data_IF_755686745845
#
_entry.id   IF_755686745845
#
_cell.length_a   1.000
_cell.length_b   1.000
_cell.length_c   1.000
_cell.angle_alpha   90.00
_cell.angle_beta   90.00
_cell.angle_gamma   90.00
#
_symmetry.space_group_name_H-M   'P 1'
#
loop_
_entity.id
_entity.type
_entity.pdbx_description
1 polymer ?
#
# COMPACT_ATOMS: atom_id res chain seq x y z
N UNK A 1 33.66 0.99 -40.40
CA UNK A 1 32.72 2.08 -40.08
C UNK A 1 32.53 2.20 -38.82
N UNK A 2 32.02 3.22 -38.43
CA UNK A 2 31.26 3.25 -36.65
C UNK A 2 29.66 3.96 -36.74
N UNK A 3 29.29 2.71 -35.93
CA UNK A 3 27.70 2.95 -35.49
C UNK A 3 27.57 4.20 -34.80
N UNK A 4 27.19 5.02 -35.32
CA UNK A 4 26.73 6.60 -34.09
C UNK A 4 25.67 6.43 -32.94
N UNK A 5 26.28 6.62 -31.84
CA UNK A 5 25.72 6.38 -30.65
C UNK A 5 24.15 6.71 -30.95
N UNK A 6 23.17 5.74 -30.17
CA UNK A 6 21.79 6.66 -30.01
C UNK A 6 21.84 7.36 -29.36
N UNK A 7 20.44 8.42 -29.91
CA UNK A 7 20.37 9.96 -29.36
C UNK A 7 19.05 9.61 -28.65
N UNK A 8 18.86 10.43 -27.32
CA UNK A 8 17.93 10.60 -26.48
C UNK A 8 16.81 11.39 -27.06
N UNK A 9 15.34 10.82 -27.35
CA UNK A 9 14.36 11.68 -27.87
C UNK A 9 12.92 11.69 -26.87
N UNK A 10 12.54 13.03 -26.88
CA UNK A 10 11.17 13.08 -26.16
C UNK A 10 11.30 12.64 -24.54
N UNK A 11 9.77 12.38 -24.02
CA UNK A 11 10.03 12.56 -22.70
C UNK A 11 9.66 10.75 -22.33
N UNK A 12 10.23 11.21 -21.05
CA UNK A 12 10.31 9.37 -20.60
C UNK A 12 9.03 9.04 -19.88
N UNK A 13 8.70 8.18 -19.97
CA UNK A 13 6.95 7.66 -19.38
C UNK A 13 7.79 7.65 -17.54
N UNK A 14 6.50 7.89 -16.99
CA UNK A 14 6.41 7.76 -15.56
C UNK A 14 6.01 6.19 -15.17
N UNK A 15 6.65 5.47 -14.64
CA UNK A 15 6.03 3.87 -13.85
C UNK A 15 5.63 4.45 -11.99
N UNK A 16 3.98 4.33 -12.29
CA UNK A 16 3.36 4.84 -11.58
C UNK A 16 2.72 3.48 -10.64
N UNK A 17 3.13 2.95 -9.36
CA UNK A 17 2.58 2.20 -8.97
C UNK A 17 1.80 2.70 -7.73
N UNK A 18 0.39 2.25 -7.44
CA UNK A 18 -0.58 2.80 -6.32
C UNK A 18 -0.18 1.23 -5.51
N UNK A 19 -0.23 1.27 -4.01
CA UNK A 19 -0.16 0.42 -3.11
C UNK A 19 -1.22 -0.39 -2.57
N UNK A 20 -3.06 0.51 -2.89
CA UNK A 20 -3.59 -0.12 -1.86
C UNK A 20 -3.84 -1.85 -3.21
N UNK A 21 -3.18 -2.17 -4.06
CA UNK A 21 -3.33 -3.27 -4.58
C UNK A 21 -1.97 -4.09 -4.73
N UNK A 22 -0.39 -3.52 -5.01
CA UNK A 22 0.51 -3.67 -5.06
C UNK A 22 0.37 -4.81 -6.31
N UNK A 23 -0.26 -4.67 -6.99
CA UNK A 23 -0.58 -5.28 -8.69
C UNK A 23 -2.14 -4.80 -9.10
N UNK A 24 -1.76 -4.59 -10.16
CA UNK A 24 -0.89 -4.54 -11.48
C UNK A 24 0.47 -3.62 -11.15
N UNK A 25 1.74 -4.79 -11.81
CA UNK A 25 2.79 -4.02 -12.28
C UNK A 25 2.71 -2.62 -13.12
N UNK A 26 3.36 -1.90 -12.76
CA UNK A 26 3.53 -0.09 -13.37
C UNK A 26 4.60 -0.53 -14.98
N UNK A 27 4.12 -0.77 -15.95
CA UNK A 27 5.17 -0.82 -16.92
C UNK A 27 4.97 -0.07 -18.36
N UNK A 28 6.45 0.62 -18.62
CA UNK A 28 6.11 1.58 -19.64
C UNK A 28 7.48 1.08 -20.70
N UNK A 29 7.16 1.64 -22.18
CA UNK A 29 7.81 1.21 -23.22
C UNK A 29 8.82 2.52 -23.43
N UNK A 30 10.09 2.77 -22.60
CA UNK A 30 11.08 3.45 -23.25
C UNK A 30 12.37 3.26 -24.41
N UNK A 31 11.97 2.11 -25.32
CA UNK A 31 12.53 2.24 -27.15
C UNK A 31 12.05 3.68 -27.58
N UNK A 32 10.95 4.32 -27.69
CA UNK A 32 10.79 5.15 -28.29
C UNK A 32 12.08 6.26 -27.59
N UNK A 33 12.49 6.71 -26.59
CA UNK A 33 12.78 7.60 -26.01
C UNK A 33 14.57 7.42 -26.46
N UNK A 34 15.15 6.17 -26.97
CA UNK A 34 15.91 5.90 -27.96
C UNK A 34 15.81 6.09 -30.01
N UNK A 35 16.65 7.39 -30.13
CA UNK A 35 16.56 7.15 -31.51
C UNK A 35 18.05 6.68 -32.34
N UNK A 36 17.96 5.07 -32.62
CA UNK A 36 19.33 4.16 -33.20
C UNK A 36 19.62 4.67 -34.92
N UNK A 37 20.65 4.87 -34.91
CA UNK A 37 21.23 5.11 -36.51
C UNK A 37 22.23 4.06 -36.83
N UNK A 38 21.84 2.43 -37.18
CA UNK A 38 22.95 1.96 -37.77
C UNK A 38 24.12 1.85 -38.90
N UNK A 39 24.48 3.46 -39.47
CA UNK A 39 24.89 3.39 -40.53
C UNK A 39 24.72 3.04 -42.00
N UNK A 40 25.78 3.54 -42.45
CA UNK A 40 25.59 2.19 -43.96
C UNK A 40 25.49 0.97 -44.16
N UNK A 41 26.18 0.02 -42.52
CA UNK A 41 25.73 -1.25 -42.81
C UNK A 41 24.48 -1.80 -42.21
N UNK A 42 23.70 -0.99 -42.27
CA UNK A 42 22.27 -1.54 -41.55
C UNK A 42 22.30 -1.88 -40.29
N UNK A 43 20.96 -2.33 -39.92
CA UNK A 43 20.73 -2.88 -38.80
C UNK A 43 20.90 -4.20 -38.48
N UNK A 44 21.99 -4.13 -37.02
CA UNK A 44 21.74 -5.31 -36.17
C UNK A 44 21.11 -6.03 -35.46
N UNK A 45 21.32 -5.32 -34.36
CA UNK A 45 20.10 -5.38 -32.50
C UNK A 45 20.50 -4.10 -31.98
N UNK A 46 18.62 -4.10 -31.18
CA UNK A 46 19.04 -3.28 -30.42
C UNK A 46 18.94 -4.39 -28.99
N UNK A 47 19.44 -3.78 -28.03
CA UNK A 47 19.48 -4.69 -26.24
C UNK A 47 19.62 -3.35 -25.12
N UNK A 48 18.96 -4.00 -24.96
CA UNK A 48 18.20 -2.66 -23.41
C UNK A 48 18.67 -3.35 -22.06
N UNK A 49 19.31 -2.47 -21.35
CA UNK A 49 19.96 -3.01 -19.67
C UNK A 49 19.84 -2.06 -18.95
N UNK A 50 19.52 -2.99 -17.56
CA UNK A 50 19.40 -1.75 -16.33
C UNK A 50 20.33 -1.62 -15.86
N UNK A 51 21.01 -0.25 -14.86
CA UNK A 51 21.84 -0.29 -13.90
C UNK A 51 21.07 0.59 -12.69
N UNK A 52 22.18 0.06 -11.67
CA UNK A 52 21.77 1.18 -10.51
C UNK A 52 22.92 1.60 -9.30
N UNK A 53 22.93 2.38 -9.01
CA UNK A 53 23.72 3.21 -7.91
C UNK A 53 23.29 2.28 -6.79
N UNK A 54 24.67 1.39 -6.42
CA UNK A 54 24.33 0.40 -5.36
C UNK A 54 24.26 1.36 -4.08
N UNK A 55 23.57 1.53 -2.98
CA UNK A 55 23.29 2.31 -1.66
C UNK A 55 21.74 2.69 -1.80
N UNK A 56 21.77 3.51 -0.67
CA UNK A 56 20.32 4.19 -0.48
C UNK A 56 19.87 4.70 -1.48
N UNK A 57 18.51 4.38 -1.62
CA UNK A 57 17.48 5.17 -2.55
C UNK A 57 16.30 6.05 -2.28
N UNK A 58 16.88 6.17 -0.85
CA UNK A 58 15.79 7.24 -0.41
C UNK A 58 14.54 6.72 0.17
N UNK A 59 14.20 5.48 -0.04
CA UNK A 59 12.98 4.93 0.24
C UNK A 59 13.45 4.26 2.32
N UNK A 60 11.99 4.16 2.23
CA UNK A 60 12.18 3.33 4.17
C UNK A 60 10.55 1.96 3.56
N UNK A 61 11.06 0.87 4.03
CA UNK A 61 10.38 -0.01 3.67
C UNK A 61 9.53 -0.09 5.18
N UNK A 62 8.02 0.60 5.01
CA UNK A 62 7.03 0.82 5.99
C UNK A 62 6.65 -0.56 6.75
N UNK A 63 6.70 -1.42 7.04
CA UNK A 63 6.60 -2.64 7.54
C UNK A 63 8.25 -2.59 8.55
N UNK A 64 9.39 -2.80 8.11
CA UNK A 64 10.64 -2.87 8.97
C UNK A 64 11.35 -1.52 9.42
N UNK A 65 10.88 -0.57 9.06
CA UNK A 65 11.34 0.77 9.10
C UNK A 65 12.93 1.13 9.19
N UNK A 66 13.32 0.09 7.80
CA UNK A 66 15.07 0.25 7.17
C UNK A 66 14.82 0.84 5.67
N UNK A 67 15.97 1.46 6.05
CA UNK A 67 16.42 1.74 4.39
C UNK A 67 16.10 1.22 3.64
N UNK A 68 15.52 1.26 2.25
CA UNK A 68 15.51 0.86 1.16
C UNK A 68 16.80 0.99 0.35
N UNK A 69 17.97 -0.18 0.26
CA UNK A 69 18.71 0.08 -0.50
C UNK A 69 18.61 -0.83 -2.26
N UNK A 70 19.46 0.11 -3.34
CA UNK A 70 19.58 -0.85 -4.53
C UNK A 70 20.68 -1.73 -4.49
N UNK A 71 20.54 -2.62 -5.90
CA UNK A 71 21.49 -3.16 -6.29
C UNK A 71 20.91 -3.71 -7.47
N UNK A 72 21.89 -4.41 -8.40
CA UNK A 72 21.43 -5.09 -9.91
C UNK A 72 22.11 -6.59 -9.78
N UNK A 73 20.85 -7.25 -10.02
CA UNK A 73 20.78 -8.62 -9.49
C UNK A 73 20.46 -9.52 -11.03
N UNK A 74 21.32 -10.30 -11.56
CA UNK A 74 20.95 -10.80 -13.01
C UNK A 74 20.09 -9.95 -14.13
N UNK A 75 20.28 -8.71 -13.95
CA UNK A 75 19.97 -7.54 -14.70
C UNK A 75 18.67 -6.94 -14.38
N UNK A 76 18.59 -7.28 -13.25
CA UNK A 76 16.97 -6.79 -12.30
C UNK A 76 17.55 -5.71 -11.47
N UNK A 77 17.13 -4.29 -11.41
CA UNK A 77 17.61 -3.34 -10.33
C UNK A 77 16.34 -3.84 -9.36
N UNK A 78 17.27 -4.26 -8.25
CA UNK A 78 16.28 -4.51 -6.56
C UNK A 78 16.23 -3.71 -5.66
N UNK A 79 15.22 -2.96 -5.19
CA UNK A 79 15.01 -2.36 -3.75
C UNK A 79 14.84 -3.01 -2.42
N UNK A 80 15.91 -3.40 -1.99
CA UNK A 80 15.67 -4.75 -0.54
C UNK A 80 16.23 -3.33 0.54
N UNK A 81 15.47 -3.95 1.58
CA UNK A 81 15.53 -3.46 3.34
C UNK A 81 16.96 -3.94 3.65
N UNK A 82 18.04 -2.54 3.94
CA UNK A 82 19.44 -3.56 4.14
C UNK A 82 19.30 -4.03 4.88
N UNK A 83 18.89 -3.99 6.66
CA UNK A 83 19.44 -5.02 7.27
C UNK A 83 18.70 -6.44 7.47
N UNK A 84 17.42 -6.62 6.93
CA UNK A 84 16.51 -8.11 6.55
C UNK A 84 16.67 -8.36 5.33
N UNK A 85 17.05 -7.54 4.55
CA UNK A 85 17.35 -8.06 3.04
C UNK A 85 16.12 -8.60 2.33
N UNK A 86 15.11 -7.83 2.83
CA UNK A 86 13.89 -8.04 2.04
C UNK A 86 13.47 -6.98 1.08
N UNK A 87 13.37 -8.22 -0.31
CA UNK A 87 13.07 -7.18 -1.44
C UNK A 87 11.56 -6.76 -1.14
N UNK A 88 11.97 -5.07 -1.78
CA UNK A 88 10.68 -4.18 -1.07
C UNK A 88 9.96 -4.24 -2.80
N UNK A 89 10.77 -3.70 -3.77
CA UNK A 89 10.46 -3.77 -5.07
C UNK A 89 11.83 -3.68 -5.88
N UNK A 90 11.34 -4.29 -7.45
CA UNK A 90 12.02 -4.99 -8.20
C UNK A 90 11.57 -4.00 -9.91
N UNK A 91 12.95 -3.60 -10.52
CA UNK A 91 12.69 -3.19 -12.01
C UNK A 91 13.39 -4.16 -13.06
N UNK A 92 12.61 -4.28 -13.95
CA UNK A 92 12.91 -5.18 -15.11
C UNK A 92 12.63 -4.19 -16.39
N UNK A 93 13.50 -4.94 -17.48
CA UNK A 93 13.09 -4.21 -18.90
C UNK A 93 12.84 -5.75 -19.60
N UNK A 94 12.49 -5.82 -20.60
CA UNK A 94 12.67 -6.67 -22.37
C UNK A 94 13.28 -6.21 -23.21
N UNK A 95 13.36 -7.15 -23.56
CA UNK A 95 14.04 -7.02 -24.95
C UNK A 95 13.44 -6.16 -25.98
N UNK A 96 12.13 -5.45 -25.99
CA UNK A 96 11.68 -4.72 -26.81
C UNK A 96 11.65 -3.56 -25.58
N UNK A 97 12.85 -3.17 -24.71
CA UNK A 97 12.51 -1.61 -24.00
C UNK A 97 11.40 -1.29 -23.38
N UNK A 98 10.67 -2.30 -22.90
CA UNK A 98 9.57 -1.78 -21.78
C UNK A 98 10.22 -2.17 -20.72
N UNK A 99 10.21 -1.00 -19.56
CA UNK A 99 10.26 -1.16 -18.50
C UNK A 99 9.51 -1.17 -17.22
N UNK A 100 9.09 -2.26 -16.38
CA UNK A 100 8.49 -2.96 -15.61
C UNK A 100 8.92 -2.36 -14.19
N UNK A 101 7.94 -1.69 -13.73
CA UNK A 101 8.33 -2.16 -11.80
C UNK A 101 7.34 -2.59 -11.07
N UNK A 102 7.50 -2.99 -9.97
CA UNK A 102 6.95 -3.99 -9.68
C UNK A 102 7.42 -4.39 -7.93
N UNK A 103 6.05 -3.52 -6.98
CA UNK A 103 6.92 -3.34 -5.85
C UNK A 103 5.96 -4.98 -5.04
N UNK A 104 6.79 -5.25 -3.98
CA UNK A 104 6.06 -6.13 -3.25
C UNK A 104 6.08 -5.91 -1.10
N UNK A 105 6.36 -4.59 -1.48
CA UNK A 105 6.06 -4.13 0.19
C UNK A 105 6.00 -2.65 -0.26
N UNK A 106 5.29 -2.17 1.15
CA UNK A 106 4.91 -0.87 1.14
C UNK A 106 5.98 -0.06 1.23
N UNK A 107 6.46 1.49 0.94
CA UNK A 107 7.11 2.12 1.05
C UNK A 107 6.79 3.32 1.99
N UNK A 108 7.35 3.99 2.97
CA UNK A 108 6.76 5.00 4.22
C UNK A 108 6.84 6.31 3.11
N UNK A 109 5.66 7.42 3.19
CA UNK A 109 5.20 8.55 2.96
C UNK A 109 5.18 9.48 3.73
N UNK A 110 5.94 10.56 3.10
CA UNK A 110 6.64 11.49 3.89
C UNK A 110 6.95 13.12 3.63
N UNK A 111 5.67 13.75 4.18
CA UNK A 111 4.79 13.95 5.18
C UNK A 111 3.44 12.99 4.96
N UNK A 112 2.99 12.21 6.15
CA UNK A 112 2.22 11.52 5.56
C UNK A 112 0.92 12.02 5.60
N UNK A 113 0.23 13.04 4.74
CA UNK A 113 -0.61 13.99 4.93
C UNK A 113 -1.72 13.33 3.82
N UNK A 114 -1.82 13.08 2.80
CA UNK A 114 -3.17 12.51 2.41
C UNK A 114 -2.91 10.84 1.80
N UNK A 115 -4.23 10.31 1.80
CA UNK A 115 -4.00 8.69 1.27
C UNK A 115 -3.14 8.62 -0.14
N UNK A 116 -2.99 9.27 -0.99
CA UNK A 116 -2.38 9.44 -2.59
C UNK A 116 -1.22 9.83 -2.70
N UNK A 117 -0.77 10.18 -1.64
CA UNK A 117 0.59 10.96 -1.69
C UNK A 117 2.02 10.21 -2.79
N UNK A 118 2.23 10.36 -3.13
CA UNK A 118 3.22 10.51 -4.31
C UNK A 118 4.81 9.94 -3.55
N UNK A 119 5.88 9.27 -3.66
CA UNK A 119 7.05 9.11 -3.26
C UNK A 119 7.72 8.76 -4.31
N UNK A 120 9.33 8.83 -4.12
CA UNK A 120 10.62 7.84 -5.29
C UNK A 120 11.37 7.78 -4.77
N UNK A 121 12.26 7.50 -6.14
CA UNK A 121 14.13 7.73 -5.65
C UNK A 121 14.13 8.87 -5.33
N UNK A 122 15.34 9.05 -4.01
CA UNK A 122 15.72 10.37 -4.09
C UNK A 122 16.88 11.21 -5.59
N UNK A 123 17.03 10.24 -6.68
CA UNK A 123 17.86 11.30 -7.75
C UNK A 123 17.46 10.48 -8.57
N UNK A 124 17.54 10.77 -9.73
CA UNK A 124 17.05 10.41 -11.24
C UNK A 124 18.17 9.40 -11.91
N UNK A 125 19.67 9.85 -11.47
CA UNK A 125 20.52 8.91 -11.83
C UNK A 125 21.15 7.72 -11.09
N UNK A 126 20.11 7.23 -9.63
CA UNK A 126 20.04 5.91 -8.96
C UNK A 126 19.92 4.84 -10.10
N UNK A 127 18.68 4.68 -11.03
CA UNK A 127 18.64 3.81 -12.00
C UNK A 127 18.74 4.39 -13.36
N UNK A 128 19.18 3.44 -13.75
CA UNK A 128 19.64 3.95 -15.48
C UNK A 128 19.41 2.80 -16.59
N UNK A 129 18.81 3.14 -17.60
CA UNK A 129 18.54 2.03 -18.86
C UNK A 129 19.54 2.56 -20.17
N UNK A 130 20.09 1.68 -20.44
CA UNK A 130 20.88 2.06 -21.40
C UNK A 130 20.57 1.08 -22.71
N UNK A 131 20.29 1.58 -23.87
CA UNK A 131 20.52 1.22 -24.98
C UNK A 131 21.81 1.00 -25.69
N UNK A 132 21.59 -0.62 -26.09
CA UNK A 132 23.49 -0.48 -27.01
C UNK A 132 22.79 -1.12 -28.31
N UNK A 133 23.19 -1.09 -29.07
CA UNK A 133 22.73 -0.97 -31.14
C UNK A 133 24.45 -1.50 -31.41
N UNK A 134 23.58 -2.77 -31.98
CA UNK A 134 24.67 -3.60 -33.02
C UNK A 134 24.46 -3.73 -34.35
N UNK A 135 25.11 -3.04 -35.55
CA UNK A 135 24.59 -3.07 -36.70
C UNK A 135 25.42 -4.49 -37.29
N UNK A 136 25.22 -4.40 -38.28
CA UNK A 136 25.44 -5.47 -39.35
C UNK A 136 26.82 -6.45 -39.19
N UNK A 137 27.82 -5.82 -39.37
CA UNK A 137 29.13 -5.93 -38.97
C UNK A 137 29.75 -6.41 -37.52
N UNK A 138 28.87 -5.60 -36.28
CA UNK A 138 29.15 -6.32 -35.14
C UNK A 138 29.75 -4.92 -34.59
N UNK A 139 29.69 -3.75 -35.45
CA UNK A 139 30.16 -2.34 -34.40
C UNK A 139 28.71 -2.03 -33.47
N UNK A 140 29.36 -1.50 -32.37
CA UNK A 140 28.00 -1.11 -31.02
C UNK A 140 28.93 0.23 -30.80
N UNK A 141 27.43 0.60 -30.08
CA UNK A 141 27.17 1.94 -30.00
C UNK A 141 26.23 2.05 -28.55
N UNK A 142 26.23 2.73 -27.59
CA UNK A 142 25.17 2.35 -26.62
C UNK A 142 25.27 4.29 -26.09
N UNK A 143 23.70 4.24 -25.67
CA UNK A 143 23.53 5.40 -25.18
C UNK A 143 22.57 5.15 -23.55
N UNK A 144 22.54 6.01 -22.79
CA UNK A 144 22.41 5.83 -21.12
C UNK A 144 21.17 6.96 -21.22
N UNK A 145 19.98 6.85 -20.15
CA UNK A 145 19.53 7.49 -19.36
C UNK A 145 18.93 7.14 -18.37
N UNK A 146 18.98 8.03 -17.28
CA UNK A 146 18.79 8.36 -15.84
C UNK A 146 16.62 8.06 -15.76
N UNK A 147 16.06 7.20 -14.76
CA UNK A 147 14.94 6.51 -14.89
C UNK A 147 14.84 6.78 -13.49
N UNK A 148 15.75 6.63 -12.47
CA UNK A 148 15.39 6.87 -11.21
C UNK A 148 14.21 7.88 -10.56
N UNK A 149 14.08 8.98 -11.17
CA UNK A 149 12.63 10.11 -11.05
C UNK A 149 11.60 9.67 -11.79
N UNK A 150 11.30 8.16 -12.23
CA UNK A 150 10.65 7.93 -12.90
C UNK A 150 9.78 6.93 -12.45
N UNK A 151 9.81 6.80 -11.02
CA UNK A 151 9.78 5.35 -10.90
C UNK A 151 8.78 5.95 -9.27
N UNK A 152 7.56 6.08 -9.36
CA UNK A 152 6.91 6.49 -8.15
C UNK A 152 6.15 5.30 -7.56
N UNK A 153 6.26 5.64 -6.46
CA UNK A 153 5.05 5.03 -5.60
C UNK A 153 4.03 5.64 -4.72
N UNK A 154 2.60 5.49 -4.80
CA UNK A 154 2.00 6.04 -4.14
C UNK A 154 0.85 5.49 -2.86
N UNK A 155 0.75 6.58 -2.24
CA UNK A 155 0.43 5.71 -0.46
C UNK A 155 -0.96 4.99 -0.54
N UNK A 156 -1.90 4.61 -0.12
CA UNK A 156 -3.09 4.11 0.14
C UNK A 156 -4.06 4.92 1.62
N UNK A 157 -4.67 4.56 1.80
CA UNK A 157 -5.35 5.63 2.92
C UNK A 157 -6.29 4.58 3.71
N UNK A 158 -6.14 4.01 4.72
CA UNK A 158 -7.15 3.39 5.46
C UNK A 158 -8.43 4.01 5.04
N UNK A 159 -9.50 2.45 4.38
CA UNK A 159 -10.62 2.51 4.44
C UNK A 159 -11.57 1.95 6.01
N UNK A 160 -12.44 2.07 6.07
CA UNK A 160 -13.97 1.45 7.17
C UNK A 160 -14.75 1.80 6.49
N UNK A 161 -15.64 0.36 6.63
CA UNK A 161 -17.36 0.16 6.40
C UNK A 161 -17.45 -0.19 7.83
N UNK A 162 -18.91 0.15 7.72
CA UNK A 162 -19.81 -0.36 8.87
C UNK A 162 -20.97 -1.02 8.14
N UNK A 163 -21.28 -2.28 9.01
CA UNK A 163 -22.37 -2.69 8.56
C UNK A 163 -23.43 -2.32 9.48
N UNK A 164 -24.64 -2.02 8.86
CA UNK A 164 -25.37 -1.35 9.39
C UNK A 164 -27.02 -2.06 10.29
N UNK A 165 -26.86 -3.34 10.64
CA UNK A 165 -27.17 -4.32 11.67
C UNK A 165 -26.40 -4.96 12.55
N UNK A 166 -26.51 -4.35 13.81
CA UNK A 166 -26.06 -5.35 15.26
C UNK A 166 -27.08 -5.49 15.43
N UNK A 167 -26.74 -6.79 16.56
CA UNK A 167 -27.91 -7.06 17.32
C UNK A 167 -28.13 -6.22 18.64
N UNK A 168 -29.99 -5.82 18.66
CA UNK A 168 -29.93 -4.97 19.56
C UNK A 168 -29.66 -5.41 20.87
N UNK A 169 -29.21 -4.32 21.30
CA UNK A 169 -28.74 -4.43 23.14
C UNK A 169 -30.12 -4.62 23.67
N UNK A 170 -30.64 -5.65 24.44
CA UNK A 170 -31.82 -5.62 25.05
C UNK A 170 -31.64 -5.87 26.25
N UNK A 171 -32.14 -5.18 27.92
CA UNK A 171 -32.33 -5.14 28.53
C UNK A 171 -33.70 -5.51 29.33
N UNK A 172 -33.34 -6.47 30.26
CA UNK A 172 -34.89 -7.33 30.52
C UNK A 172 -35.00 -6.27 31.86
N UNK A 173 -36.24 -5.84 32.51
CA UNK A 173 -36.39 -5.15 33.98
C UNK A 173 -37.41 -6.17 34.49
N UNK A 174 -37.28 -7.22 34.21
CA UNK A 174 -38.24 -7.82 34.98
C UNK A 174 -37.82 -8.79 35.86
N UNK A 175 -37.97 -8.57 37.37
CA UNK A 175 -37.93 -9.04 38.46
C UNK A 175 -37.54 -10.41 38.83
N UNK A 176 -37.02 -11.54 38.33
CA UNK A 176 -37.02 -12.70 38.61
C UNK A 176 -36.94 -13.34 40.15
N UNK A 177 -38.19 -13.85 40.23
CA UNK A 177 -38.60 -14.35 41.53
C UNK A 177 -37.81 -15.63 41.99
N UNK A 178 -37.18 -16.30 41.06
CA UNK A 178 -36.23 -17.62 41.24
C UNK A 178 -35.54 -18.05 40.30
N UNK A 179 -34.71 -18.33 40.46
CA UNK A 179 -33.36 -18.20 39.97
C UNK A 179 -33.00 -18.79 38.36
N UNK A 180 -32.07 -19.66 37.98
CA UNK A 180 -31.86 -19.86 36.97
C UNK A 180 -32.58 -19.61 35.49
N UNK A 181 -33.83 -20.02 35.97
CA UNK A 181 -35.29 -20.82 34.76
C UNK A 181 -35.87 -19.49 34.19
N UNK A 182 -35.80 -18.42 34.99
CA UNK A 182 -36.97 -17.23 34.58
C UNK A 182 -36.12 -16.31 33.52
N UNK A 183 -34.88 -16.79 32.56
CA UNK A 183 -34.29 -16.27 31.02
C UNK A 183 -35.05 -16.28 30.47
N UNK A 184 -36.05 -15.43 30.01
CA UNK A 184 -37.14 -14.99 29.04
C UNK A 184 -36.43 -14.99 27.87
N UNK A 185 -35.91 -15.58 27.12
CA UNK A 185 -35.75 -15.16 25.47
C UNK A 185 -33.99 -15.55 25.61
N UNK A 186 -32.89 -16.19 26.45
CA UNK A 186 -31.65 -16.03 26.11
C UNK A 186 -31.15 -14.92 27.13
N UNK A 187 -32.09 -13.82 28.18
CA UNK A 187 -31.63 -12.48 28.39
C UNK A 187 -31.39 -12.84 29.85
N UNK A 188 -30.36 -12.14 30.24
CA UNK A 188 -29.81 -11.72 31.55
C UNK A 188 -30.38 -11.53 32.65
N UNK A 189 -31.22 -12.16 33.77
CA UNK A 189 -31.90 -11.69 34.39
C UNK A 189 -31.06 -10.69 35.38
N UNK A 190 -31.82 -9.16 35.72
CA UNK A 190 -31.40 -8.21 36.58
C UNK A 190 -30.89 -8.18 37.65
N UNK A 191 -31.34 -9.90 38.36
CA UNK A 191 -31.08 -10.20 39.59
C UNK A 191 -29.73 -10.93 39.82
N UNK A 192 -28.90 -10.90 38.83
CA UNK A 192 -27.43 -11.64 38.48
C UNK A 192 -26.65 -10.11 38.49
N UNK A 193 -26.08 -10.23 39.72
CA UNK A 193 -24.73 -9.80 39.78
C UNK A 193 -23.50 -10.31 39.18
N UNK A 194 -23.52 -10.04 37.24
CA UNK A 194 -22.65 -9.84 36.37
C UNK A 194 -21.62 -9.47 36.61
N UNK A 195 -20.21 -9.62 36.04
CA UNK A 195 -19.43 -9.15 35.70
C UNK A 195 -19.98 -7.88 34.95
N UNK A 196 -19.29 -6.32 35.44
CA UNK A 196 -19.62 -5.39 34.59
C UNK A 196 -20.23 -4.50 34.70
N UNK A 197 -21.66 -4.97 35.66
CA UNK A 197 -22.89 -4.15 35.80
C UNK A 197 -22.41 -2.92 36.55
N UNK A 198 -23.23 -1.91 36.47
CA UNK A 198 -22.99 -0.95 37.49
C UNK A 198 -23.79 -1.02 39.04
N UNK A 199 -23.25 -0.60 40.07
CA UNK A 199 -23.53 -0.90 41.01
C UNK A 199 -24.92 -0.06 41.16
N UNK A 200 -26.09 -0.27 41.59
CA UNK A 200 -27.41 -0.36 41.39
C UNK A 200 -28.02 -0.66 40.13
N UNK A 201 -27.24 -1.30 39.26
CA UNK A 201 -28.11 -1.22 37.88
C UNK A 201 -29.45 -2.57 38.17
N UNK A 202 -30.73 -2.31 37.94
CA UNK A 202 -31.45 -3.49 37.68
C UNK A 202 -31.42 -4.48 36.37
N UNK A 203 -30.62 -4.16 35.38
CA UNK A 203 -30.22 -5.04 34.26
C UNK A 203 -29.20 -4.14 33.66
N UNK A 204 -28.31 -5.00 32.76
CA UNK A 204 -27.82 -4.49 31.76
C UNK A 204 -27.45 -6.03 30.56
N UNK A 205 -26.78 -4.66 29.37
CA UNK A 205 -26.79 -5.99 28.17
C UNK A 205 -25.70 -5.48 27.84
N UNK A 206 -24.35 -6.61 27.24
CA UNK A 206 -23.52 -6.41 26.79
C UNK A 206 -23.52 -7.26 25.42
N UNK A 207 -22.88 -6.30 24.15
CA UNK A 207 -22.80 -6.88 23.14
C UNK A 207 -20.71 -6.48 21.84
N UNK A 208 -21.29 -6.93 21.46
CA UNK A 208 -19.48 -6.75 20.50
C UNK A 208 -19.91 -5.77 19.36
N UNK A 209 -19.34 -5.02 19.13
CA UNK A 209 -19.14 -4.06 18.07
C UNK A 209 -18.32 -3.91 16.90
N UNK A 210 -16.81 -5.02 17.59
CA UNK A 210 -16.01 -4.83 16.64
C UNK A 210 -16.42 -5.88 15.20
N UNK A 211 -17.45 -7.11 15.21
CA UNK A 211 -17.42 -7.62 14.08
C UNK A 211 -18.59 -6.81 12.66
N UNK A 212 -18.78 -5.87 13.56
CA UNK A 212 -19.62 -4.33 12.52
C UNK A 212 -18.78 -4.00 11.95
N UNK A 213 -17.32 -3.75 12.43
CA UNK A 213 -16.82 -2.48 11.51
C UNK A 213 -15.78 -3.61 10.60
N UNK A 214 -15.27 -3.43 9.62
CA UNK A 214 -14.60 -4.10 8.58
C UNK A 214 -13.71 -2.64 8.03
N UNK A 215 -12.33 -2.76 8.70
CA UNK A 215 -11.55 -1.79 8.20
C UNK A 215 -10.34 -2.53 7.33
N UNK A 216 -10.01 -1.68 6.00
CA UNK A 216 -9.08 -1.82 5.19
C UNK A 216 -7.67 -1.37 6.15
N UNK A 217 -6.36 -1.60 6.27
CA UNK A 217 -5.60 -0.93 6.60
C UNK A 217 -4.71 -0.29 5.34
N UNK A 218 -5.10 -0.31 3.96
CA UNK A 218 -3.67 -0.56 3.48
C UNK A 218 -2.74 -1.34 3.60
N UNK A 219 -1.74 -1.22 2.47
CA UNK A 219 -0.71 -1.46 2.59
C UNK A 219 0.60 -1.88 3.18
N UNK A 220 0.13 -0.77 3.70
CA UNK A 220 1.04 0.00 5.22
C UNK A 220 0.92 -0.78 6.75
N UNK A 221 -0.45 -2.03 6.56
CA UNK A 221 -1.04 -2.63 7.52
C UNK A 221 -1.76 -1.26 8.58
N UNK A 222 -2.35 -1.97 9.81
CA UNK A 222 -2.95 -1.35 10.80
C UNK A 222 -2.21 -1.10 12.18
N UNK A 223 -1.99 0.02 12.41
CA UNK A 223 -1.28 0.96 13.17
C UNK A 223 -1.54 0.68 14.71
N UNK A 224 -3.59 0.97 14.72
CA UNK A 224 -4.20 1.23 15.82
C UNK A 224 -5.80 1.38 15.22
N UNK A 225 -6.66 0.60 16.25
CA UNK A 225 -8.02 1.06 16.17
C UNK A 225 -9.05 1.97 17.38
N UNK A 226 -9.27 2.95 16.88
CA UNK A 226 -10.53 3.38 18.48
C UNK A 226 -11.33 3.73 18.17
N UNK A 227 -12.75 2.87 19.14
CA UNK A 227 -13.71 3.60 19.16
C UNK A 227 -14.54 4.35 19.94
N UNK A 228 -15.57 5.38 19.65
CA UNK A 228 -15.79 6.20 20.37
C UNK A 228 -17.39 6.03 20.58
N UNK A 229 -18.03 6.36 21.52
CA UNK A 229 -19.72 6.57 21.51
C UNK A 229 -19.76 8.08 21.36
N UNK A 230 -21.02 8.30 20.79
CA UNK A 230 -21.16 9.43 20.55
C UNK A 230 -22.87 9.59 20.98
N UNK A 231 -23.38 10.67 21.91
CA UNK A 231 -25.01 10.76 21.99
C UNK A 231 -25.46 12.02 20.36
N UNK A 232 -26.21 11.54 19.29
CA UNK A 232 -26.70 12.07 18.60
C UNK A 232 -28.06 12.82 18.89
N UNK A 233 -28.66 12.58 19.99
CA UNK A 233 -30.00 13.02 20.51
C UNK A 233 -29.62 13.10 22.02
N UNK A 234 -30.05 14.08 22.63
CA UNK A 234 -30.10 13.84 24.19
C UNK A 234 -31.24 13.80 24.62
N UNK A 235 -32.31 13.74 23.95
CA UNK A 235 -34.15 13.31 24.24
C UNK A 235 -33.95 11.77 23.73
N UNK A 236 -34.12 11.00 25.14
CA UNK A 236 -34.13 9.27 24.88
C UNK A 236 -35.18 8.54 24.32
N UNK A 237 -36.96 9.42 24.90
CA UNK A 237 -37.92 9.19 24.70
C UNK A 237 -38.33 8.33 25.53
N UNK A 238 -37.35 8.02 26.67
CA UNK A 238 -37.88 7.17 27.80
C UNK A 238 -38.41 8.00 28.58
N UNK A 239 -39.46 7.21 29.54
CA UNK A 239 -39.54 8.13 30.85
C UNK A 239 -39.29 7.37 32.11
N UNK A 240 -38.61 7.50 32.81
CA UNK A 240 -38.58 7.14 35.09
C UNK A 240 -39.94 6.91 35.07
N UNK A 241 -39.99 5.56 35.08
CA UNK A 241 -41.63 4.75 35.67
C UNK A 241 -42.00 5.71 37.36
N UNK A 242 -40.97 5.96 37.63
CA UNK A 242 -41.13 6.50 38.95
C UNK A 242 -41.34 8.02 39.47
N UNK A 243 -40.98 8.51 38.82
CA UNK A 243 -40.68 10.02 38.36
C UNK A 243 -41.88 10.12 37.51
N UNK A 244 -42.13 9.51 36.55
CA UNK A 244 -42.78 9.99 35.20
C UNK A 244 -42.43 11.16 34.46
N UNK A 245 -40.87 11.39 34.69
CA UNK A 245 -40.59 12.62 33.70
C UNK A 245 -39.58 12.06 32.47
#
# INVERSE_FOLDING_TARGET
>A
DHCPPPRTTGVLPTLTLDEPTLLPDASASCAANFSVNYGADGAGSTVYTLGAVSGASGLIDTATGEAVHLRVVGGVVEGYSVTTNQLVFNVTVNGSGSVTLNQLRAVAHTPNTTADQPTGLTGANLVTLTATATDFDGDTAQQTINIGDKLIFKDDGPAIDIAASGTALIVDESLGTTGPTQNEGGRVNEDETLPGAAVGAIGYATGSIVSLVSANAGADGEASRVYSLTVNNTTSGLLDSITNS
#
